data_IF_358412892754
#
_entry.id   IF_358412892754
#
_cell.length_a   1.000
_cell.length_b   1.000
_cell.length_c   1.000
_cell.angle_alpha   90.00
_cell.angle_beta   90.00
_cell.angle_gamma   90.00
#
_symmetry.space_group_name_H-M   'P 1'
#
loop_
_entity.id
_entity.type
_entity.pdbx_description
1 polymer ?
#
# COMPACT_ATOMS: atom_id res chain seq x y z
N UNK A 1 -18.47 -4.65 -3.10
CA UNK A 1 -17.21 -4.67 -2.48
C UNK A 1 -16.40 -3.18 -3.35
N UNK A 2 -15.50 -2.65 -2.72
CA UNK A 2 -14.52 -1.70 -3.36
C UNK A 2 -13.19 -2.43 -3.93
N UNK A 3 -12.57 -1.93 -4.78
CA UNK A 3 -11.11 -2.58 -4.89
C UNK A 3 -10.44 -1.89 -6.12
N UNK A 4 -9.52 -1.48 -5.83
CA UNK A 4 -8.39 -0.43 -7.09
C UNK A 4 -7.14 -0.95 -6.81
N UNK A 5 -6.48 -1.08 -7.93
CA UNK A 5 -5.02 -1.39 -8.06
C UNK A 5 -4.11 0.29 -7.62
N UNK A 6 -3.11 -0.07 -6.93
CA UNK A 6 -2.03 0.78 -6.50
C UNK A 6 -0.52 0.02 -6.15
N UNK A 7 0.31 0.95 -6.10
CA UNK A 7 1.87 0.73 -5.98
C UNK A 7 2.16 1.46 -4.77
N UNK A 8 2.77 0.91 -4.05
CA UNK A 8 3.61 0.78 -3.07
C UNK A 8 4.72 1.58 -3.01
N UNK A 9 4.76 2.69 -2.43
CA UNK A 9 5.94 3.87 -2.35
C UNK A 9 7.20 3.39 -1.85
N UNK A 10 6.22 3.38 0.18
CA UNK A 10 7.43 3.23 1.12
C UNK A 10 6.50 2.85 2.33
N UNK A 11 7.29 2.50 3.21
CA UNK A 11 7.11 2.86 5.06
C UNK A 11 6.95 3.76 5.42
N UNK A 12 6.16 4.13 6.80
CA UNK A 12 6.49 5.64 7.23
C UNK A 12 5.58 4.92 8.96
N UNK A 13 5.89 6.33 9.39
CA UNK A 13 5.44 6.38 10.91
C UNK A 13 4.51 7.48 11.29
N UNK A 14 3.12 7.54 11.16
CA UNK A 14 2.42 8.70 11.83
C UNK A 14 2.21 8.87 13.29
N UNK A 15 2.18 10.27 13.17
CA UNK A 15 1.61 10.49 14.47
C UNK A 15 -0.13 10.73 15.15
N UNK A 16 -0.23 10.24 16.10
CA UNK A 16 -1.79 10.55 16.33
C UNK A 16 -2.20 11.82 17.41
N UNK A 17 -3.06 12.34 17.45
CA UNK A 17 -3.13 13.75 18.26
C UNK A 17 -2.98 12.97 19.43
N UNK A 18 -3.79 11.53 20.10
CA UNK A 18 -3.10 10.48 21.22
C UNK A 18 -2.04 10.56 21.56
N UNK A 19 -1.26 10.31 20.95
CA UNK A 19 0.60 10.54 21.47
C UNK A 19 0.71 9.07 21.01
N UNK A 20 0.15 8.19 20.11
CA UNK A 20 0.35 7.10 19.61
C UNK A 20 1.16 6.46 17.98
N UNK A 21 1.69 5.82 18.05
CA UNK A 21 2.35 5.67 16.95
C UNK A 21 1.87 4.66 15.59
N UNK A 22 1.48 5.08 14.58
CA UNK A 22 0.55 4.43 13.56
C UNK A 22 2.30 3.81 12.54
N UNK A 23 2.44 2.55 12.18
CA UNK A 23 3.51 2.01 10.89
C UNK A 23 2.37 2.15 10.05
N UNK A 24 2.41 2.74 8.74
CA UNK A 24 2.03 2.60 8.25
C UNK A 24 2.61 2.97 6.56
N UNK A 25 1.97 1.94 5.46
CA UNK A 25 2.31 2.00 4.11
C UNK A 25 1.84 3.06 3.04
N UNK A 26 2.42 4.31 2.72
CA UNK A 26 2.06 4.43 1.50
C UNK A 26 1.79 3.74 0.26
N UNK A 27 1.01 3.72 -0.28
CA UNK A 27 0.18 3.43 -1.36
C UNK A 27 0.32 4.35 -2.30
N UNK A 28 0.43 4.40 -3.90
CA UNK A 28 0.03 5.48 -4.28
C UNK A 28 -0.72 4.90 -5.36
N UNK A 29 -2.24 5.37 -5.61
CA UNK A 29 -3.02 5.04 -6.17
C UNK A 29 -3.58 5.72 -7.55
N UNK A 30 -2.87 5.52 -8.73
CA UNK A 30 -3.06 6.88 -9.86
C UNK A 30 -4.59 5.96 -10.30
N UNK A 31 -5.72 7.03 -10.71
CA UNK A 31 -6.64 6.93 -11.62
C UNK A 31 -6.47 5.69 -12.19
N UNK A 32 -7.31 4.68 -12.14
CA UNK A 32 -7.82 3.17 -12.55
C UNK A 32 -8.56 3.28 -14.01
N UNK A 33 -8.10 3.15 -14.84
CA UNK A 33 -9.61 2.64 -16.19
C UNK A 33 -10.18 1.77 -16.56
N UNK A 34 -11.35 1.82 -16.75
CA UNK A 34 -11.93 0.56 -16.38
C UNK A 34 -12.11 0.01 -18.54
N UNK A 35 -11.30 -0.91 -18.34
CA UNK A 35 -10.91 -1.28 -19.99
C UNK A 35 -12.12 -1.36 -20.60
N UNK A 36 -12.55 -2.86 -20.02
CA UNK A 36 -13.41 -3.70 -20.31
C UNK A 36 -14.16 -4.21 -19.14
N UNK A 37 -16.06 -4.25 -19.53
CA UNK A 37 -16.95 -4.46 -18.44
C UNK A 37 -17.04 -6.56 -19.04
N UNK A 38 -16.89 -7.65 -18.03
CA UNK A 38 -17.17 -8.88 -18.39
C UNK A 38 -18.14 -8.90 -17.65
N UNK A 39 -18.62 -9.87 -18.23
CA UNK A 39 -20.32 -10.10 -18.21
C UNK A 39 -20.46 -11.97 -18.24
N UNK A 40 -21.73 -12.13 -17.61
CA UNK A 40 -22.06 -13.08 -17.67
C UNK A 40 -21.99 -14.22 -18.75
N UNK A 41 -22.97 -13.71 -19.50
CA UNK A 41 -23.14 -14.21 -20.80
C UNK A 41 -21.89 -14.55 -22.13
N UNK A 42 -21.17 -13.62 -22.03
CA UNK A 42 -19.96 -13.53 -22.47
C UNK A 42 -18.44 -14.20 -22.38
N UNK A 43 -18.27 -13.81 -21.00
CA UNK A 43 -16.88 -14.26 -20.38
C UNK A 43 -17.25 -15.42 -19.14
N UNK A 44 -18.55 -15.48 -18.80
CA UNK A 44 -18.90 -16.46 -17.91
C UNK A 44 -19.02 -15.79 -16.53
N UNK A 45 -18.54 -14.80 -16.36
CA UNK A 45 -17.95 -14.24 -14.89
C UNK A 45 -18.55 -12.50 -15.17
N UNK A 46 -18.62 -12.33 -13.84
CA UNK A 46 -18.70 -10.44 -13.43
C UNK A 46 -17.50 -10.34 -13.11
N UNK A 47 -17.03 -9.32 -13.88
CA UNK A 47 -15.55 -8.35 -13.69
C UNK A 47 -15.49 -6.66 -13.98
N UNK A 48 -14.67 -6.15 -13.73
CA UNK A 48 -14.02 -4.84 -14.26
C UNK A 48 -12.77 -5.38 -14.52
N UNK A 49 -12.44 -5.41 -15.81
CA UNK A 49 -10.97 -5.44 -16.21
C UNK A 49 -10.46 -4.15 -16.36
N UNK A 50 -9.37 -3.42 -15.44
CA UNK A 50 -8.98 -2.43 -15.27
C UNK A 50 -7.46 -2.15 -15.30
N UNK A 51 -7.04 -0.84 -15.79
CA UNK A 51 -5.56 -0.56 -16.59
C UNK A 51 -5.19 0.65 -15.18
N UNK A 52 -3.70 0.58 -15.10
CA UNK A 52 -2.70 1.04 -14.23
C UNK A 52 -1.87 1.55 -14.97
N UNK A 53 -1.76 2.71 -14.73
CA UNK A 53 -0.08 3.52 -14.99
C UNK A 53 0.05 3.31 -16.63
N UNK A 54 -0.05 4.47 -17.31
CA UNK A 54 0.14 4.90 -18.63
C UNK A 54 1.61 4.34 -19.12
N UNK A 55 1.40 4.03 -20.62
CA UNK A 55 2.19 3.07 -20.91
C UNK A 55 2.38 4.06 -22.57
N UNK A 56 3.50 4.20 -22.79
CA UNK A 56 3.88 4.94 -24.16
C UNK A 56 3.28 4.28 -25.47
N UNK A 57 2.56 4.53 -26.69
CA UNK A 57 1.89 4.14 -27.61
C UNK A 57 3.28 3.26 -28.36
N UNK A 58 4.27 3.90 -28.71
CA UNK A 58 5.48 3.30 -29.16
C UNK A 58 6.24 1.70 -28.76
N UNK A 59 5.64 1.78 -27.48
CA UNK A 59 5.81 0.36 -26.76
C UNK A 59 4.90 -0.44 -26.82
N UNK A 60 3.68 -0.45 -27.23
CA UNK A 60 2.08 -0.66 -26.98
C UNK A 60 2.45 -1.99 -28.24
N UNK A 61 1.54 -2.99 -28.06
CA UNK A 61 1.19 -4.04 -28.77
C UNK A 61 0.17 -3.92 -29.51
N UNK A 62 -0.24 -3.71 -30.76
CA UNK A 62 -1.59 -3.70 -31.99
C UNK A 62 -2.22 -4.13 -30.98
N UNK A 63 -2.53 -5.63 -30.38
CA UNK A 63 -3.97 -5.82 -29.13
C UNK A 63 -3.81 -5.06 -28.15
N UNK A 64 -2.84 -4.25 -27.36
CA UNK A 64 -2.87 -3.26 -26.25
C UNK A 64 -2.89 -2.41 -27.07
N UNK A 65 -2.80 -1.75 -27.76
CA UNK A 65 -3.67 -0.17 -28.58
C UNK A 65 -4.98 -0.64 -29.22
N UNK A 66 -5.58 -2.08 -29.66
CA UNK A 66 -6.72 -2.34 -29.54
C UNK A 66 -8.27 -1.87 -28.63
N UNK A 67 -7.18 -2.28 -27.07
CA UNK A 67 -8.60 -2.51 -26.01
C UNK A 67 -8.43 -1.12 -25.54
N UNK A 68 -7.25 -0.11 -25.74
CA UNK A 68 -7.09 1.38 -25.47
C UNK A 68 -7.78 1.90 -26.15
N UNK A 69 -8.07 1.84 -27.63
CA UNK A 69 -8.78 2.63 -28.45
C UNK A 69 -10.50 2.58 -28.42
N UNK A 70 -10.61 1.00 -27.48
CA UNK A 70 -12.13 0.83 -27.51
C UNK A 70 -12.75 1.38 -26.22
N UNK A 71 -11.73 1.85 -25.54
CA UNK A 71 -11.88 2.12 -23.87
C UNK A 71 -11.83 3.83 -24.42
N UNK A 72 -11.19 4.33 -25.09
CA UNK A 72 -11.17 5.74 -25.36
C UNK A 72 -9.83 6.31 -24.49
N UNK A 73 -8.78 5.60 -24.23
CA UNK A 73 -7.97 5.73 -23.13
C UNK A 73 -6.29 5.43 -23.79
N UNK A 74 -5.43 5.76 -23.15
CA UNK A 74 -3.59 5.36 -23.59
C UNK A 74 -3.58 3.81 -23.30
N UNK A 75 -2.60 3.40 -23.56
CA UNK A 75 -2.39 2.13 -23.36
C UNK A 75 -1.72 1.91 -21.84
N UNK A 76 -2.23 1.06 -21.16
CA UNK A 76 -1.53 0.73 -19.70
C UNK A 76 -0.86 -0.77 -19.30
N UNK A 77 0.14 -0.60 -18.67
CA UNK A 77 1.33 -1.09 -18.30
C UNK A 77 0.74 -2.49 -17.93
N UNK A 78 0.12 -2.03 -16.10
CA UNK A 78 -0.82 -3.43 -15.71
C UNK A 78 -2.18 -3.06 -15.35
N UNK A 79 -2.31 -4.55 -16.17
CA UNK A 79 -4.15 -4.63 -16.44
C UNK A 79 -4.46 -6.13 -15.26
N UNK A 80 -5.61 -5.59 -14.67
CA UNK A 80 -6.08 -6.68 -13.86
C UNK A 80 -7.16 -6.62 -13.60
N UNK A 81 -7.57 -7.41 -13.05
CA UNK A 81 -9.63 -7.44 -12.52
C UNK A 81 -9.70 -7.55 -11.72
N UNK A 82 -10.48 -6.68 -11.37
CA UNK A 82 -11.39 -6.19 -9.98
C UNK A 82 -13.02 -6.90 -10.13
N UNK A 83 -13.20 -7.80 -8.72
CA UNK A 83 -14.30 -8.08 -8.42
C UNK A 83 -14.87 -7.49 -7.79
N UNK A 84 -16.45 -7.52 -7.50
CA UNK A 84 -16.86 -6.71 -6.76
C UNK A 84 -18.27 -6.18 -7.50
N UNK A 85 -19.61 -6.77 -6.63
CA UNK A 85 -20.58 -6.28 -7.77
C UNK A 85 -21.14 -4.34 -7.27
N UNK A 86 -20.83 -4.02 -6.51
CA UNK A 86 -21.02 -2.67 -6.10
C UNK A 86 -20.34 -1.47 -7.58
N UNK A 87 -18.89 -1.86 -7.76
CA UNK A 87 -17.48 -1.44 -8.99
C UNK A 87 -18.24 -2.09 -9.72
N UNK A 88 -18.84 -2.84 -10.15
CA UNK A 88 -19.41 -3.51 -11.15
C UNK A 88 -20.80 -2.65 -11.46
N UNK A 89 -21.10 -2.38 -10.86
CA UNK A 89 -22.49 -1.68 -10.97
C UNK A 89 -22.74 -0.12 -11.00
N UNK A 90 -21.36 0.46 -10.87
CA UNK A 90 -21.23 1.79 -10.92
C UNK A 90 -20.36 2.37 -11.66
N UNK A 91 -19.59 1.74 -12.08
CA UNK A 91 -18.74 1.93 -13.53
C UNK A 91 -18.92 1.28 -15.12
N UNK A 92 -18.96 2.01 -15.92
CA UNK A 92 -19.16 1.43 -17.41
C UNK A 92 -17.42 1.45 -17.60
N UNK A 93 -17.34 1.32 -19.11
CA UNK A 93 -16.12 1.24 -19.85
C UNK A 93 -15.60 2.63 -20.05
N UNK A 94 -14.30 3.04 -20.02
CA UNK A 94 -13.90 4.11 -20.11
C UNK A 94 -13.84 5.18 -18.72
N UNK A 95 -14.12 4.78 -17.53
CA UNK A 95 -14.55 5.51 -16.37
C UNK A 95 -13.48 5.05 -16.00
N UNK A 96 -12.94 6.18 -14.74
CA UNK A 96 -11.84 6.56 -13.93
C UNK A 96 -12.50 5.59 -12.65
N UNK A 97 -11.20 5.06 -11.78
CA UNK A 97 -11.93 4.46 -10.50
C UNK A 97 -10.78 5.05 -9.62
N UNK A 98 -10.72 6.36 -8.77
CA UNK A 98 -9.96 6.80 -7.54
C UNK A 98 -10.00 5.93 -6.44
N UNK A 99 -8.92 6.74 -5.93
CA UNK A 99 -8.61 6.57 -4.65
C UNK A 99 -9.80 6.67 -3.16
N UNK A 100 -10.86 7.75 -3.75
CA UNK A 100 -11.78 8.43 -2.98
C UNK A 100 -12.87 7.08 -2.63
N UNK A 101 -13.09 6.64 -3.33
CA UNK A 101 -13.74 4.77 -2.81
C UNK A 101 -13.15 4.74 -1.79
N UNK A 102 -11.89 4.42 -0.71
CA UNK A 102 -12.23 4.18 0.48
C UNK A 102 -12.31 5.54 1.41
N UNK A 103 -12.41 4.85 2.70
CA UNK A 103 -12.47 5.66 3.47
C UNK A 103 -11.47 5.40 5.08
N UNK A 104 -11.40 6.52 5.56
CA UNK A 104 -10.28 5.98 6.52
C UNK A 104 -11.50 5.39 7.69
N UNK A 105 -10.72 4.34 8.70
CA UNK A 105 -11.21 3.37 9.26
C UNK A 105 -11.74 2.26 8.13
N UNK A 106 -11.45 2.03 7.02
CA UNK A 106 -12.08 0.90 6.15
C UNK A 106 -11.55 -0.03 6.53
N UNK A 107 -12.05 -1.30 6.44
CA UNK A 107 -11.05 -3.04 6.30
C UNK A 107 -10.53 -3.01 5.16
N UNK A 108 -9.88 -3.35 4.73
CA UNK A 108 -8.88 -3.86 3.25
C UNK A 108 -8.43 -4.86 3.40
N UNK A 109 -8.54 -6.17 2.70
CA UNK A 109 -7.21 -6.76 2.31
C UNK A 109 -6.54 -6.57 0.90
N UNK A 110 -4.77 -6.64 1.55
CA UNK A 110 -3.91 -6.43 0.19
C UNK A 110 -3.12 -7.27 -0.60
N UNK A 111 -3.72 -7.91 -1.78
CA UNK A 111 -3.40 -8.92 -2.60
C UNK A 111 -1.72 -8.63 -3.61
N UNK A 112 -0.72 -8.64 -3.13
CA UNK A 112 0.39 -8.45 -3.60
C UNK A 112 1.57 -9.89 -3.80
N UNK A 113 2.58 -9.60 -5.06
CA UNK A 113 3.48 -10.55 -4.92
C UNK A 113 4.79 -10.35 -4.03
N UNK A 114 5.34 -11.32 -2.95
CA UNK A 114 6.11 -10.96 -1.89
C UNK A 114 7.92 -10.69 -2.52
N UNK A 115 8.47 -10.25 -1.59
CA UNK A 115 10.15 -10.49 -2.06
C UNK A 115 10.26 -11.72 -2.43
N UNK A 116 11.28 -12.18 -3.33
CA UNK A 116 11.62 -13.51 -3.89
C UNK A 116 13.13 -13.46 -2.58
N UNK A 117 13.42 -14.91 -2.45
CA UNK A 117 14.79 -14.99 -1.20
C UNK A 117 15.63 -15.70 -2.28
N UNK A 118 15.66 -16.07 -3.29
CA UNK A 118 16.22 -16.80 -4.25
C UNK A 118 16.24 -18.57 -3.73
N UNK A 119 17.56 -18.91 -4.11
CA UNK A 119 17.31 -20.21 -3.46
C UNK A 119 18.18 -20.34 -1.77
N UNK A 120 16.90 -21.00 -1.18
CA UNK A 120 16.66 -20.43 0.39
C UNK A 120 17.61 -22.24 1.13
N UNK A 121 17.91 -22.54 1.81
CA UNK A 121 18.20 -23.23 3.27
C UNK A 121 17.42 -23.61 4.02
N UNK A 122 17.00 -24.72 4.07
CA UNK A 122 15.56 -24.90 5.30
C UNK A 122 15.31 -24.45 6.38
N UNK A 123 16.42 -23.94 7.07
CA UNK A 123 16.08 -22.81 8.51
C UNK A 123 15.50 -21.72 8.32
N UNK A 124 16.26 -20.98 6.88
CA UNK A 124 15.58 -19.74 6.34
C UNK A 124 14.60 -19.83 6.02
N UNK A 125 13.96 -20.94 5.03
CA UNK A 125 12.66 -21.04 4.35
C UNK A 125 11.61 -21.99 5.34
N UNK A 126 12.06 -22.62 6.32
CA UNK A 126 10.84 -23.09 7.41
C UNK A 126 11.01 -23.03 8.45
N UNK A 127 11.29 -21.91 8.88
CA UNK A 127 12.38 -22.06 10.54
C UNK A 127 12.69 -23.14 11.03
N UNK A 128 13.46 -23.92 10.65
CA UNK A 128 13.63 -25.37 11.23
C UNK A 128 14.98 -24.76 11.90
N UNK A 129 15.33 -25.58 13.29
CA UNK A 129 16.70 -25.55 14.22
C UNK A 129 17.84 -26.03 13.52
N UNK A 130 18.50 -24.92 13.98
CA UNK A 130 20.25 -25.19 13.28
C UNK A 130 20.56 -26.00 14.27
N UNK A 131 21.62 -27.11 13.80
CA UNK A 131 22.23 -28.15 14.89
C UNK A 131 23.15 -27.64 15.50
N UNK A 132 23.95 -28.19 16.61
CA UNK A 132 25.09 -27.77 17.63
C UNK A 132 26.05 -27.34 16.65
N UNK A 133 26.77 -25.93 17.67
CA UNK A 133 27.71 -25.01 17.01
C UNK A 133 29.25 -25.79 17.47
N UNK A 134 29.22 -26.29 18.48
CA UNK A 134 30.20 -27.28 19.11
C UNK A 134 29.95 -28.83 19.39
N UNK A 135 30.77 -29.09 20.13
CA UNK A 135 30.96 -30.35 20.55
C UNK A 135 31.30 -31.26 19.99
N UNK A 136 32.37 -31.18 18.70
CA UNK A 136 32.62 -31.56 17.64
C UNK A 136 31.56 -32.05 16.31
N UNK A 137 30.45 -31.41 16.47
CA UNK A 137 29.19 -31.40 15.31
C UNK A 137 29.37 -30.70 14.29
N UNK A 138 29.89 -31.11 12.66
CA UNK A 138 29.66 -30.98 11.75
C UNK A 138 28.82 -29.92 10.83
N UNK A 139 27.42 -30.98 11.89
CA UNK A 139 26.06 -30.61 11.56
C UNK A 139 25.66 -28.97 12.29
N UNK A 140 25.78 -28.11 11.23
CA UNK A 140 24.98 -26.99 11.62
C UNK A 140 24.34 -26.12 10.98
N UNK A 141 23.97 -26.63 9.32
CA UNK A 141 22.60 -25.57 9.02
C UNK A 141 21.97 -26.71 7.56
N UNK A 142 22.26 -27.94 7.91
CA UNK A 142 21.80 -29.12 6.96
C UNK A 142 20.29 -29.32 7.40
N UNK A 143 19.79 -30.72 6.63
CA UNK A 143 18.20 -30.63 6.65
C UNK A 143 17.93 -31.83 7.87
N UNK A 144 19.41 -32.54 8.45
CA UNK A 144 19.08 -33.59 9.16
C UNK A 144 18.74 -34.76 8.14
N UNK A 145 18.43 -35.80 9.20
CA UNK A 145 18.38 -37.45 8.28
C UNK A 145 17.31 -37.29 7.44
N UNK A 146 17.43 -37.82 6.65
CA UNK A 146 16.03 -38.25 5.36
C UNK A 146 15.66 -40.14 5.27
N UNK A 147 16.47 -40.23 6.60
CA UNK A 147 16.30 -41.99 6.28
C UNK A 147 14.90 -41.95 7.54
N UNK A 148 13.80 -42.76 7.39
CA UNK A 148 12.63 -43.17 7.91
C UNK A 148 12.78 -44.70 8.45
N UNK A 149 12.27 -44.55 9.53
CA UNK A 149 12.51 -46.06 10.26
C UNK A 149 11.67 -47.23 9.67
N UNK A 150 11.91 -47.67 8.74
CA UNK A 150 11.41 -48.83 7.94
C UNK A 150 10.40 -48.86 7.43
N UNK A 151 9.08 -47.77 8.12
CA UNK A 151 7.47 -47.75 7.05
C UNK A 151 7.22 -47.31 5.71
N UNK A 152 8.71 -46.34 5.11
CA UNK A 152 8.68 -45.79 3.92
C UNK A 152 9.66 -46.59 2.88
N UNK A 153 9.92 -48.06 3.00
CA UNK A 153 10.92 -48.41 2.58
C UNK A 153 12.35 -47.57 2.20
N UNK A 154 12.40 -47.03 2.90
CA UNK A 154 13.80 -46.35 2.98
C UNK A 154 13.49 -44.91 1.55
N UNK A 155 12.12 -44.82 1.34
CA UNK A 155 11.89 -43.29 0.65
C UNK A 155 11.83 -42.38 1.52
N UNK A 156 12.52 -40.92 0.53
CA UNK A 156 11.39 -39.67 1.78
C UNK A 156 10.29 -39.64 1.51
N UNK A 157 9.57 -39.36 2.68
CA UNK A 157 8.47 -38.97 3.29
C UNK A 157 7.90 -37.42 1.65
N UNK A 158 6.49 -37.86 1.63
CA UNK A 158 6.32 -36.76 0.68
C UNK A 158 5.92 -35.47 1.18
N UNK A 159 6.12 -34.10 0.91
CA UNK A 159 6.04 -32.96 1.23
C UNK A 159 7.13 -32.76 2.44
N UNK A 160 8.58 -33.67 2.82
CA UNK A 160 9.84 -33.38 3.36
C UNK A 160 10.13 -31.74 2.93
N UNK A 161 10.34 -31.04 3.96
CA UNK A 161 10.91 -29.81 3.88
C UNK A 161 11.96 -29.65 3.37
N UNK A 162 12.89 -28.97 2.61
CA UNK A 162 13.99 -29.00 1.60
C UNK A 162 14.27 -27.92 1.53
N UNK A 163 15.31 -27.66 1.08
CA UNK A 163 16.36 -26.50 0.37
C UNK A 163 15.68 -26.08 -0.44
N UNK A 164 15.54 -25.21 -1.76
CA UNK A 164 15.21 -24.79 -2.57
C UNK A 164 14.67 -22.89 -3.33
N UNK A 165 14.33 -23.21 -4.48
CA UNK A 165 13.55 -21.75 -5.15
C UNK A 165 12.76 -20.81 -3.94
N UNK A 166 12.86 -19.97 -3.16
CA UNK A 166 11.65 -19.33 -2.54
C UNK A 166 11.54 -18.29 -3.55
N UNK A 167 10.67 -18.64 -4.41
CA UNK A 167 10.47 -17.50 -5.62
C UNK A 167 9.48 -16.30 -4.88
N UNK A 168 8.97 -15.25 -5.31
CA UNK A 168 7.75 -14.61 -5.30
C UNK A 168 6.34 -15.17 -5.37
N UNK A 169 5.71 -15.01 -4.45
CA UNK A 169 4.25 -15.98 -4.29
C UNK A 169 2.98 -14.66 -4.21
N UNK A 170 2.29 -15.01 -4.73
CA UNK A 170 1.05 -14.00 -4.44
C UNK A 170 0.70 -14.59 -3.24
N UNK A 171 1.09 -13.22 -2.01
CA UNK A 171 0.27 -13.36 -1.01
C UNK A 171 -0.58 -12.55 -0.71
N UNK A 172 -2.23 -12.49 0.39
CA UNK A 172 -2.81 -11.89 0.76
C UNK A 172 -2.64 -11.75 1.97
N UNK A 173 -2.53 -10.08 2.31
CA UNK A 173 -2.61 -10.23 4.17
C UNK A 173 -4.02 -9.65 4.24
N UNK A 174 -4.88 -9.94 4.71
CA UNK A 174 -6.24 -9.81 5.46
C UNK A 174 -6.21 -8.56 6.25
N UNK A 175 -7.44 -7.68 6.68
CA UNK A 175 -8.16 -7.07 7.91
C UNK A 175 -6.62 -5.81 8.41
N UNK A 176 -6.40 -5.46 7.24
CA UNK A 176 -5.45 -4.07 7.27
C UNK A 176 -6.46 -2.78 7.45
N UNK A 177 -5.97 -1.88 7.52
CA UNK A 177 -6.91 -0.85 8.27
C UNK A 177 -6.43 0.43 7.31
N UNK A 178 -7.55 1.32 6.61
CA UNK A 178 -7.09 2.73 6.32
C UNK A 178 -7.16 3.39 6.94
N UNK A 179 -5.88 4.32 6.98
CA UNK A 179 -5.59 5.41 8.01
C UNK A 179 -5.79 6.58 7.68
N UNK A 180 -5.62 7.36 6.10
CA UNK A 180 -5.79 8.48 5.64
C UNK A 180 -5.53 7.87 4.21
N UNK A 181 -6.73 8.64 3.70
CA UNK A 181 -6.99 8.89 2.14
C UNK A 181 -6.78 10.55 1.37
N UNK A 182 -5.70 10.52 0.63
CA UNK A 182 -5.45 11.81 0.16
C UNK A 182 -4.92 11.42 -1.59
N UNK A 183 -6.59 12.21 -1.81
CA UNK A 183 -7.15 12.11 -3.21
C UNK A 183 -6.35 13.14 -4.23
N UNK A 184 -5.74 14.14 -3.45
CA UNK A 184 -5.01 15.29 -4.36
C UNK A 184 -3.60 14.44 -4.70
N UNK A 185 -2.95 13.95 -3.78
CA UNK A 185 -1.52 13.32 -4.04
C UNK A 185 -2.32 11.75 -4.70
N UNK A 186 -3.17 11.27 -5.10
CA UNK A 186 -3.61 10.12 -5.17
C UNK A 186 -2.81 8.93 -4.26
N UNK A 187 -2.71 9.22 -3.12
CA UNK A 187 -2.17 7.91 -2.09
C UNK A 187 -3.16 7.38 -1.09
N UNK A 188 -2.88 6.41 -0.78
CA UNK A 188 -3.49 5.41 0.53
C UNK A 188 -2.74 5.24 1.39
N UNK A 189 -2.99 5.88 2.98
CA UNK A 189 -2.05 5.11 4.18
C UNK A 189 -3.02 4.03 4.88
N UNK A 190 -2.00 2.60 4.71
CA UNK A 190 -2.38 1.39 5.09
C UNK A 190 -1.71 1.44 6.34
N UNK A 191 -2.44 0.68 7.47
CA UNK A 191 -1.70 0.72 8.73
C UNK A 191 -1.34 -0.77 8.91
N UNK A 192 0.59 -0.84 8.82
CA UNK A 192 0.98 -1.90 9.00
C UNK A 192 2.05 -2.26 7.31
N UNK A 193 2.40 -3.23 7.45
CA UNK A 193 2.63 -4.04 6.40
C UNK A 193 2.01 -4.13 5.12
N UNK A 194 2.78 -4.14 3.92
CA UNK A 194 2.23 -4.72 2.85
C UNK A 194 3.32 -5.75 1.86
N UNK A 195 2.75 -6.41 1.43
CA UNK A 195 3.89 -7.65 0.71
C UNK A 195 4.42 -6.97 -0.76
N UNK A 196 5.72 -7.15 -0.72
CA UNK A 196 6.49 -6.63 -2.23
C UNK A 196 7.68 -5.81 -1.59
N UNK A 197 8.31 -5.18 -2.77
CA UNK A 197 8.85 -4.81 -2.34
C UNK A 197 8.45 -3.14 -2.70
N UNK A 198 9.27 -2.01 -2.72
CA UNK A 198 8.93 -0.75 -3.17
C UNK A 198 8.14 -0.95 -4.97
N UNK A 199 7.73 -0.03 -5.12
CA UNK A 199 7.58 0.12 -6.03
C UNK A 199 6.42 -0.96 -6.81
N UNK A 200 6.44 -2.30 -5.82
CA UNK A 200 5.68 -3.62 -6.11
C UNK A 200 3.96 -2.70 -6.59
N UNK A 201 3.25 -3.37 -7.43
CA UNK A 201 1.68 -3.06 -7.67
C UNK A 201 0.71 -4.12 -7.00
N UNK A 202 -0.09 -3.83 -6.59
CA UNK A 202 -1.05 -4.81 -5.70
C UNK A 202 -2.42 -4.60 -5.76
N UNK A 203 -3.22 -5.22 -5.50
CA UNK A 203 -4.95 -5.33 -5.69
C UNK A 203 -5.18 -5.41 -4.31
N UNK A 204 -5.70 -4.06 -3.85
CA UNK A 204 -6.86 -3.37 -2.65
C UNK A 204 -7.87 -4.05 -2.78
N UNK A 205 -8.84 -4.14 -1.98
CA UNK A 205 -9.89 -4.33 -2.07
C UNK A 205 -10.78 -4.50 -0.38
N UNK A 206 -12.00 -4.34 -0.11
CA UNK A 206 -13.14 -4.62 1.14
C UNK A 206 -12.41 -5.60 1.28
N UNK A 207 -12.25 -5.73 3.12
CA UNK A 207 -11.76 -7.05 3.99
C UNK A 207 -13.43 -8.12 3.26
N UNK A 208 -12.91 -9.29 3.24
CA UNK A 208 -14.10 -10.04 3.09
C UNK A 208 -14.38 -10.56 4.64
N UNK A 209 -13.50 -10.63 5.34
CA UNK A 209 -14.26 -10.90 6.36
C UNK A 209 -14.86 -9.52 7.58
N UNK A 210 -14.64 -8.43 7.66
CA UNK A 210 -14.62 -7.42 8.11
C UNK A 210 -15.42 -6.18 7.17
N UNK A 211 -16.43 -6.68 6.08
CA UNK A 211 -17.05 -5.93 5.59
C UNK A 211 -17.63 -4.83 5.90
N UNK A 212 -18.32 -5.51 7.27
CA UNK A 212 -19.34 -3.80 7.90
C UNK A 212 -18.68 -3.18 8.89
N UNK A 213 -17.47 -3.70 9.27
CA UNK A 213 -16.83 -2.57 10.80
C UNK A 213 -15.56 -1.62 10.30
N UNK A 214 -16.12 -0.40 10.27
CA UNK A 214 -15.58 0.46 9.95
C UNK A 214 -14.27 0.40 11.69
N UNK A 215 -12.96 0.23 11.96
CA UNK A 215 -12.20 0.24 13.00
C UNK A 215 -12.41 2.01 12.78
N UNK A 216 -11.90 2.39 14.58
CA UNK A 216 -11.97 3.86 14.78
C UNK A 216 -10.52 3.88 14.18
N UNK A 217 -10.06 5.22 13.91
CA UNK A 217 -9.40 5.23 13.55
C UNK A 217 -8.83 6.86 14.51
N UNK A 218 -7.76 7.14 15.26
CA UNK A 218 -7.43 8.37 15.80
C UNK A 218 -6.84 9.35 14.81
N UNK A 219 -7.32 10.33 15.70
CA UNK A 219 -7.08 11.57 14.33
C UNK A 219 -5.55 11.71 14.55
N UNK A 220 -4.59 12.29 12.92
CA UNK A 220 -3.90 12.71 12.93
C UNK A 220 -3.38 13.94 12.86
N UNK A 221 -1.92 13.58 13.93
CA UNK A 221 -1.72 14.94 13.82
C UNK A 221 -1.51 15.97 12.48
N UNK A 222 -1.93 17.18 12.50
CA UNK A 222 -1.60 18.03 11.43
C UNK A 222 -0.08 18.61 11.68
N UNK A 223 0.45 18.55 11.52
CA UNK A 223 1.94 19.38 11.50
C UNK A 223 1.96 20.97 10.79
N UNK A 224 1.19 20.95 9.13
CA UNK A 224 1.14 22.08 8.21
C UNK A 224 0.22 23.23 8.92
N UNK A 225 -0.87 22.82 9.77
CA UNK A 225 -1.88 23.82 10.09
C UNK A 225 -1.16 24.49 11.62
N UNK A 226 -0.61 23.56 12.45
CA UNK A 226 0.09 24.16 13.55
C UNK A 226 1.20 25.06 13.36
N UNK A 227 2.39 24.69 12.41
CA UNK A 227 3.31 25.65 12.04
C UNK A 227 2.36 26.85 11.18
N UNK A 228 1.55 26.90 10.22
CA UNK A 228 1.36 28.18 9.78
C UNK A 228 0.76 29.00 10.71
N UNK A 229 -0.40 28.86 11.93
CA UNK A 229 -1.05 29.23 13.05
C UNK A 229 0.17 29.81 13.40
N UNK A 230 1.32 28.70 13.82
CA UNK A 230 2.46 29.61 14.75
C UNK A 230 3.12 30.58 14.25
N UNK A 231 3.29 30.55 12.61
CA UNK A 231 3.86 31.21 12.07
C UNK A 231 3.19 32.75 11.73
N UNK A 232 1.76 32.58 11.39
CA UNK A 232 0.41 33.96 11.38
C UNK A 232 0.91 34.85 13.16
N UNK A 233 0.87 33.93 14.11
CA UNK A 233 0.87 34.52 15.59
C UNK A 233 2.32 35.83 15.89
N UNK A 234 3.31 34.86 15.59
CA UNK A 234 5.00 35.34 15.68
C UNK A 234 4.95 36.48 14.47
N UNK A 235 4.09 36.36 13.67
CA UNK A 235 4.09 38.02 12.53
C UNK A 235 3.08 38.80 12.82
N UNK A 236 2.28 38.29 13.67
CA UNK A 236 1.44 39.34 14.61
C UNK A 236 1.67 39.78 15.75
N UNK A 237 2.88 39.32 16.41
CA UNK A 237 3.43 39.75 17.41
C UNK A 237 4.53 40.58 17.42
N UNK A 238 5.20 40.43 16.22
CA UNK A 238 6.07 41.03 15.35
C UNK A 238 5.61 42.27 14.87
N UNK A 239 4.75 42.24 14.24
CA UNK A 239 3.78 43.41 13.90
C UNK A 239 3.48 45.14 14.94
N UNK A 240 3.00 44.10 15.83
CA UNK A 240 2.17 44.81 17.28
C UNK A 240 3.64 45.01 18.06
N UNK A 241 4.62 44.84 18.09
CA UNK A 241 5.96 44.88 18.75
C UNK A 241 6.63 46.23 18.05
N UNK A 242 6.75 46.27 16.97
CA UNK A 242 7.48 47.66 15.53
C UNK A 242 6.53 48.52 16.23
N UNK A 243 4.91 47.93 16.08
CA UNK A 243 4.51 49.14 16.39
C UNK A 243 4.13 50.05 17.90
N UNK A 244 4.55 49.51 18.98
CA UNK A 244 4.72 50.14 20.36
C UNK A 244 6.36 50.44 19.92
N UNK A 245 6.79 50.04 19.09
CA UNK A 245 8.41 50.51 19.49
C UNK A 245 7.94 52.10 18.17
N UNK A 246 7.53 52.36 17.18
CA UNK A 246 7.38 53.09 16.84
C UNK A 246 6.29 54.35 17.55
N UNK A 247 5.45 53.64 18.16
CA UNK A 247 5.16 54.66 19.46
C UNK A 247 5.39 55.33 20.06
N UNK A 248 6.63 54.81 20.82
CA UNK A 248 7.37 54.97 21.97
C UNK A 248 8.02 56.29 21.16
N UNK A 249 9.21 56.01 20.02
CA UNK A 249 9.65 57.01 18.97
C UNK A 249 8.93 57.88 19.03
N UNK A 250 7.46 58.34 18.87
CA UNK A 250 7.28 59.17 18.40
C UNK A 250 7.17 60.06 19.84
N UNK A 251 6.78 59.57 20.69
CA UNK A 251 6.75 60.16 22.22
C UNK A 251 7.62 60.39 22.67
N UNK A 252 9.05 60.27 22.66
CA UNK A 252 10.09 60.62 22.65
C UNK A 252 10.88 61.55 22.13
N UNK A 253 10.11 61.97 20.46
CA UNK A 253 10.52 63.06 19.96
C UNK A 253 9.73 64.20 20.04
N UNK A 254 8.00 64.10 20.86
CA UNK A 254 7.48 65.36 21.14
C UNK A 254 7.84 65.62 22.16
N UNK A 255 8.39 64.59 23.40
CA UNK A 255 9.13 65.37 24.03
C UNK A 255 10.27 65.81 24.49
N UNK A 256 11.32 65.71 23.26
CA UNK A 256 11.92 66.26 22.91
C UNK A 256 12.30 67.50 22.08
N UNK A 257 10.97 68.04 22.04
CA UNK A 257 10.33 69.19 20.76
C UNK A 257 9.83 70.19 21.62
N UNK A 258 9.31 70.41 22.95
CA UNK A 258 8.88 70.86 23.81
C UNK A 258 10.01 70.95 24.72
#
# INVERSE_FOLDING_TARGET
MKSVIGRKIGMTSVFTEDGTTYPVTVVEVLPNVVLQKKTVEKDGYEALQVGYEDKKESRANKCELGIAKKANTTPKYFVKELEGDEIYSNHEVGSTIDCSIFEAGDAIDVVAKSKGHGYTGVIKRYHAHIGPKGHGSGYHRQIGSLATNGRCNNRVHAGKKMGGQWRPQTTTIHNLVVVDVNPNNNCLLIRGSVPGPKYSVMKIRSAIKSLKKKIPVSKLVNYKTETVEQIEKIQEEALEAKAKEEALKAEEKESKAN
#
